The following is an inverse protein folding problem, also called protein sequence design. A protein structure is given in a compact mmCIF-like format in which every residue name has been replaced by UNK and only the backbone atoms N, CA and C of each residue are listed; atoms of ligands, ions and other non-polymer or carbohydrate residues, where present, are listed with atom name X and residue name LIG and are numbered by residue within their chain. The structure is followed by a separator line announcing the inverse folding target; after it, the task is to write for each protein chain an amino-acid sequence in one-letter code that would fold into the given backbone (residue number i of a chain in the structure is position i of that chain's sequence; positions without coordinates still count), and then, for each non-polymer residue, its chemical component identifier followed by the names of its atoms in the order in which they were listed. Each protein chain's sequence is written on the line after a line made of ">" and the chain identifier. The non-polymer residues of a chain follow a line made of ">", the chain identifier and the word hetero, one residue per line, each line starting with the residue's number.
data_IF_010670960302
#
_entry.id   IF_010670960302
#
_cell.length_a   1.000
_cell.length_b   1.000
_cell.length_c   1.000
_cell.angle_alpha   90.00
_cell.angle_beta   90.00
_cell.angle_gamma   90.00
#
_symmetry.space_group_name_H-M   'P 1'
#
loop_
_entity.id
_entity.type
_entity.pdbx_description
1 polymer ?
#
# COMPACT_ATOMS: atom_id res chain seq x y z
N UNK A 1 -18.15 -33.00 9.29
CA UNK A 1 -17.41 -31.90 9.23
C UNK A 1 -17.26 -31.39 7.81
N UNK A 2 -18.25 -30.39 7.80
CA UNK A 2 -18.75 -29.65 6.28
C UNK A 2 -17.98 -28.33 7.38
N UNK A 3 -17.15 -28.15 6.17
CA UNK A 3 -16.25 -26.84 6.33
C UNK A 3 -17.60 -25.56 5.75
N UNK A 4 -18.00 -24.22 7.01
CA UNK A 4 -18.67 -23.73 6.71
C UNK A 4 -18.03 -22.45 5.81
N UNK A 5 -18.90 -22.77 4.49
CA UNK A 5 -18.76 -21.79 3.09
C UNK A 5 -19.40 -20.34 3.58
N UNK A 6 -19.82 -20.12 4.34
CA UNK A 6 -20.29 -18.59 5.20
C UNK A 6 -19.25 -17.92 5.97
N UNK A 7 -18.24 -18.78 6.14
CA UNK A 7 -16.96 -18.01 6.89
C UNK A 7 -16.02 -16.98 6.40
N UNK A 8 -15.82 -17.59 5.03
CA UNK A 8 -15.22 -16.75 4.11
C UNK A 8 -15.79 -15.83 3.31
N UNK A 9 -17.15 -15.64 2.80
CA UNK A 9 -17.46 -14.86 2.23
C UNK A 9 -17.93 -13.42 2.79
N UNK A 10 -17.90 -13.72 4.43
CA UNK A 10 -18.28 -12.43 5.06
C UNK A 10 -16.65 -11.82 5.58
N UNK A 11 -15.85 -11.85 5.51
CA UNK A 11 -14.76 -11.19 5.17
C UNK A 11 -14.06 -10.80 4.19
N UNK A 12 -14.14 -11.85 2.53
CA UNK A 12 -14.13 -10.96 1.22
C UNK A 12 -14.92 -9.79 1.22
N UNK A 13 -16.38 -9.95 1.42
CA UNK A 13 -17.70 -9.10 1.30
C UNK A 13 -17.17 -7.59 2.18
N UNK A 14 -16.23 -7.68 3.60
CA UNK A 14 -15.69 -6.98 4.46
C UNK A 14 -14.99 -6.39 3.98
N UNK A 15 -13.86 -7.04 3.22
CA UNK A 15 -12.93 -5.84 2.55
C UNK A 15 -13.11 -5.26 1.63
N UNK A 16 -14.23 -6.11 0.50
CA UNK A 16 -14.71 -5.36 -0.51
C UNK A 16 -15.06 -4.02 -0.61
N UNK A 17 -15.84 -4.19 0.94
CA UNK A 17 -16.75 -2.75 1.15
C UNK A 17 -15.67 -1.96 1.75
N UNK A 18 -14.59 -1.86 2.11
CA UNK A 18 -13.87 -0.92 2.43
C UNK A 18 -12.44 -0.65 1.73
N UNK A 19 -12.51 -1.43 0.71
CA UNK A 19 -11.30 -1.37 0.00
C UNK A 19 -11.80 -0.89 -1.59
N UNK A 20 -11.03 -0.32 -2.68
CA UNK A 20 -12.01 0.01 -3.84
C UNK A 20 -12.40 -0.97 -4.33
N UNK A 21 -13.36 -1.38 -5.37
CA UNK A 21 -14.06 -1.95 -6.36
C UNK A 21 -13.30 -2.75 -6.93
N UNK A 22 -12.17 -2.06 -7.53
CA UNK A 22 -11.11 -2.51 -8.65
C UNK A 22 -9.82 -3.53 -7.80
N UNK A 23 -9.25 -3.25 -6.18
CA UNK A 23 -8.22 -4.24 -5.75
C UNK A 23 -9.03 -5.64 -5.80
N UNK A 24 -9.80 -5.77 -5.55
CA UNK A 24 -10.78 -7.07 -5.74
C UNK A 24 -10.66 -7.83 -7.02
N UNK A 25 -10.45 -7.29 -8.25
CA UNK A 25 -10.36 -7.92 -9.11
C UNK A 25 -8.51 -7.90 -9.26
N UNK A 26 -7.76 -7.23 -8.75
CA UNK A 26 -6.09 -8.12 -8.76
C UNK A 26 -5.84 -8.93 -7.78
N UNK A 27 -7.12 -9.27 -6.60
CA UNK A 27 -6.41 -10.84 -5.93
C UNK A 27 -7.35 -11.76 -6.63
N UNK A 28 -7.55 -11.74 -7.63
CA UNK A 28 -8.10 -12.79 -8.79
C UNK A 28 -7.09 -13.15 -9.25
N UNK A 29 -5.91 -14.10 -8.83
CA UNK A 29 -4.66 -14.37 -8.88
C UNK A 29 -3.83 -14.57 -8.25
N UNK A 30 -3.87 -13.85 -7.31
CA UNK A 30 -2.80 -13.40 -6.32
C UNK A 30 -2.79 -14.91 -5.72
N UNK A 31 -1.28 -15.31 -4.67
CA UNK A 31 -1.82 -16.57 -3.57
C UNK A 31 -2.40 -16.07 -2.68
N UNK A 32 -3.00 -16.95 -2.15
CA UNK A 32 -3.92 -16.86 -1.19
C UNK A 32 -2.80 -16.37 -0.30
N UNK A 33 -3.28 -14.90 0.83
CA UNK A 33 -2.47 -14.61 1.99
C UNK A 33 -2.53 -15.30 3.40
N UNK A 34 -1.64 -16.39 3.57
CA UNK A 34 -1.73 -17.62 4.67
C UNK A 34 -1.88 -16.35 5.81
N UNK A 35 -2.77 -17.29 6.77
CA UNK A 35 -2.88 -16.47 8.13
C UNK A 35 -1.38 -16.25 8.76
N UNK A 36 -0.43 -15.08 9.22
CA UNK A 36 0.28 -15.09 9.98
C UNK A 36 0.16 -14.15 11.56
N UNK A 37 0.30 -14.93 12.73
CA UNK A 37 0.39 -14.08 14.51
C UNK A 37 1.05 -13.39 14.47
N UNK A 38 1.08 -12.33 13.63
CA UNK A 38 2.11 -11.04 13.56
C UNK A 38 1.13 -9.79 14.57
N UNK A 39 1.78 -9.27 15.32
CA UNK A 39 1.29 -8.00 15.86
C UNK A 39 0.55 -7.32 15.27
N UNK A 40 -0.71 -6.41 15.19
CA UNK A 40 -1.68 -5.16 14.71
C UNK A 40 -0.75 -4.21 14.75
N UNK A 41 -0.13 -3.65 15.44
CA UNK A 41 1.37 -2.58 15.61
C UNK A 41 1.86 -2.85 14.67
N UNK A 42 2.68 -3.86 14.62
CA UNK A 42 3.61 -4.32 13.64
C UNK A 42 3.46 -4.12 12.10
N UNK A 43 2.26 -4.30 11.85
CA UNK A 43 1.66 -4.58 10.43
C UNK A 43 1.15 -3.10 10.24
N UNK A 44 0.76 -2.46 11.01
CA UNK A 44 0.47 -1.11 10.80
C UNK A 44 1.83 0.02 10.58
N UNK A 45 2.46 -0.37 11.29
CA UNK A 45 3.84 0.58 11.70
C UNK A 45 4.51 0.35 10.04
N UNK A 46 4.51 -1.09 9.21
CA UNK A 46 5.00 -2.03 7.75
C UNK A 46 4.20 -1.31 6.90
N UNK A 47 2.85 -1.04 7.06
CA UNK A 47 2.22 -0.69 6.32
C UNK A 47 2.20 1.26 6.03
N UNK A 48 2.34 2.44 6.98
CA UNK A 48 3.03 3.51 7.21
C UNK A 48 4.09 3.62 6.22
N UNK A 49 5.28 3.09 7.26
CA UNK A 49 6.71 3.34 6.59
C UNK A 49 6.79 2.59 5.28
N UNK A 50 5.59 2.07 4.55
CA UNK A 50 6.20 1.59 3.31
C UNK A 50 5.54 2.33 2.53
N UNK A 51 4.19 2.83 3.02
CA UNK A 51 3.94 4.37 2.01
C UNK A 51 4.71 5.26 1.81
N UNK A 52 5.12 5.60 2.88
CA UNK A 52 5.77 6.98 2.97
C UNK A 52 7.14 6.75 2.05
N UNK A 53 8.01 5.80 1.93
CA UNK A 53 8.46 4.93 1.79
C UNK A 53 8.31 5.43 -0.35
N UNK A 54 7.19 4.56 -0.51
CA UNK A 54 6.53 4.52 -1.88
C UNK A 54 6.65 5.99 -2.44
N UNK A 55 6.20 7.07 -1.48
CA UNK A 55 6.06 8.40 -2.45
C UNK A 55 7.69 9.01 -2.57
N UNK A 56 8.45 8.72 -2.01
CA UNK A 56 9.85 9.05 -2.11
C UNK A 56 10.63 8.44 -3.58
N UNK A 57 10.11 7.20 -3.71
CA UNK A 57 10.66 6.32 -4.70
C UNK A 57 9.32 6.67 -5.89
N UNK A 58 8.72 6.81 -6.06
CA UNK A 58 7.55 7.45 -7.08
C UNK A 58 8.41 9.13 -7.34
N UNK A 59 8.49 9.71 -6.65
CA UNK A 59 9.13 11.45 -6.72
C UNK A 59 10.33 11.52 -7.52
N UNK A 60 11.34 10.31 -6.61
CA UNK A 60 12.37 9.96 -7.60
C UNK A 60 12.73 9.54 -8.86
N UNK A 61 11.65 8.57 -9.08
CA UNK A 61 11.24 7.78 -10.08
C UNK A 61 10.66 8.58 -11.08
N UNK A 62 9.97 9.41 -10.96
CA UNK A 62 9.34 10.40 -11.71
C UNK A 62 11.10 11.79 -12.24
N UNK A 63 11.37 12.59 -11.32
CA UNK A 63 12.18 12.93 -11.29
C UNK A 63 13.68 12.58 -11.66
N UNK A 64 14.00 11.45 -11.70
CA UNK A 64 15.01 11.10 -12.77
C UNK A 64 15.06 10.22 -14.12
N UNK A 65 13.36 9.96 -14.39
CA UNK A 65 12.84 9.15 -15.32
C UNK A 65 13.37 7.68 -15.29
N UNK A 66 13.28 7.35 -13.99
CA UNK A 66 14.24 6.20 -13.94
C UNK A 66 12.80 4.77 -13.72
N UNK A 67 12.80 3.88 -15.02
CA UNK A 67 11.61 2.73 -14.84
C UNK A 67 12.19 1.74 -13.50
N UNK A 68 13.64 1.70 -13.10
CA UNK A 68 13.69 0.41 -11.96
C UNK A 68 13.28 0.78 -10.97
N UNK A 69 13.58 2.38 -10.38
CA UNK A 69 12.65 3.01 -9.03
C UNK A 69 11.21 2.69 -9.18
N UNK A 70 10.50 3.32 -10.69
CA UNK A 70 9.38 2.65 -10.58
C UNK A 70 8.31 1.36 -10.30
N UNK A 71 9.41 0.41 -11.12
CA UNK A 71 9.00 -0.56 -10.58
C UNK A 71 9.30 -0.88 -9.46
N UNK A 72 10.04 -0.87 -8.59
CA UNK A 72 9.88 -0.74 -7.21
C UNK A 72 9.09 -0.65 -5.90
N UNK A 73 8.18 0.22 -7.01
CA UNK A 73 7.16 0.96 -5.95
C UNK A 73 5.87 0.43 -6.64
N UNK A 74 5.57 -0.42 -7.50
CA UNK A 74 5.01 -0.92 -7.75
C UNK A 74 4.87 -2.60 -7.01
N UNK A 75 6.36 -2.71 -7.15
CA UNK A 75 6.49 -4.71 -6.15
C UNK A 75 5.92 -4.03 -5.23
N UNK A 76 6.44 -2.84 -3.75
CA UNK A 76 5.94 -2.16 -2.44
C UNK A 76 4.79 -1.80 -2.53
N UNK A 77 3.56 -1.88 -3.40
CA UNK A 77 2.32 -2.03 -3.45
C UNK A 77 2.06 -3.11 -3.18
N UNK A 78 1.91 -4.22 -4.02
CA UNK A 78 1.90 -5.33 -3.73
C UNK A 78 1.39 -5.67 -2.71
N UNK A 79 2.88 -5.70 -1.79
CA UNK A 79 3.18 -5.85 -0.03
C UNK A 79 2.19 -5.19 0.51
N UNK A 80 1.72 -3.91 0.20
CA UNK A 80 1.24 -3.11 1.17
C UNK A 80 -0.34 -3.80 1.29
N UNK A 81 -0.72 -3.83 -0.08
CA UNK A 81 -1.76 -4.96 0.05
C UNK A 81 -2.23 -6.34 1.04
N UNK A 82 -0.69 -7.20 0.79
CA UNK A 82 -0.98 -8.67 1.45
C UNK A 82 -0.72 -7.90 2.75
N UNK A 83 0.05 -7.44 3.14
CA UNK A 83 0.00 -6.42 4.86
C UNK A 83 -1.27 -5.58 5.19
N UNK A 84 -2.27 -4.80 4.76
CA UNK A 84 -3.54 -5.00 4.70
C UNK A 84 -4.32 -6.14 4.78
N UNK A 85 -4.19 -6.80 3.94
CA UNK A 85 -5.06 -8.23 4.07
C UNK A 85 -4.93 -9.14 5.55
N UNK A 86 -3.66 -8.88 6.00
CA UNK A 86 -3.31 -9.66 7.26
C UNK A 86 -3.59 -8.58 8.30
N UNK A 87 -3.66 -7.47 8.23
CA UNK A 87 -4.32 -6.57 9.29
C UNK A 87 -5.80 -6.96 9.61
N UNK A 88 -6.39 -6.95 8.45
CA UNK A 88 -8.12 -7.29 8.14
C UNK A 88 -8.06 -8.54 8.96
N UNK A 89 -7.41 -9.53 8.21
CA UNK A 89 -7.40 -11.19 9.54
C UNK A 89 -7.43 -11.09 10.84
N UNK A 90 -6.33 -10.22 11.29
CA UNK A 90 -6.11 -10.40 12.50
C UNK A 90 -7.00 -9.25 13.61
N UNK A 91 -8.04 -7.94 13.11
CA UNK A 91 -8.87 -7.46 13.53
C UNK A 91 -10.43 -8.25 13.60
N UNK A 92 -10.71 -8.96 12.50
CA UNK A 92 -11.20 -9.75 12.04
C UNK A 92 -11.46 -11.21 13.31
N UNK A 93 -10.14 -11.63 13.37
CA UNK A 93 -10.27 -12.53 14.60
C UNK A 93 -9.94 -12.06 15.87
N UNK A 94 -10.03 -10.97 16.52
CA UNK A 94 -9.41 -10.02 17.37
C UNK A 94 -10.65 -9.46 18.27
N UNK A 95 -12.26 -8.80 17.04
CA UNK A 95 -13.22 -8.75 17.67
C UNK A 95 -14.43 -9.27 17.98
N UNK A 96 -14.40 -9.16 19.64
CA UNK A 96 -15.37 -10.48 19.75
C UNK A 96 -16.95 -9.81 20.32
N UNK A 97 -16.62 -8.39 20.72
CA UNK A 97 -17.54 -7.96 20.82
C UNK A 97 -18.25 -6.27 20.12
N UNK A 98 -18.74 -5.76 20.43
CA UNK A 98 -19.20 -4.17 20.03
C UNK A 98 -17.87 -3.41 20.02
N UNK A 99 -17.55 -3.23 21.58
CA UNK A 99 -16.40 -2.44 21.60
C UNK A 99 -14.97 -2.97 21.20
N UNK A 100 -14.79 -3.86 21.15
CA UNK A 100 -13.31 -4.25 20.24
C UNK A 100 -13.62 -3.73 19.16
N UNK A 101 -14.83 -4.29 18.12
CA UNK A 101 -14.80 -3.64 16.83
C UNK A 101 -14.95 -2.24 16.50
N UNK A 102 -15.41 -1.68 17.45
CA UNK A 102 -14.88 -0.22 17.32
C UNK A 102 -13.62 0.41 17.49
N UNK A 103 -12.92 -0.23 18.05
CA UNK A 103 -11.40 -0.25 18.36
C UNK A 103 -11.08 -0.93 17.18
N UNK A 104 -11.00 -1.39 16.39
CA UNK A 104 -10.41 -2.28 15.61
C UNK A 104 -10.81 -1.55 14.38
N UNK A 105 -11.94 -1.05 14.23
CA UNK A 105 -12.20 -0.08 13.15
C UNK A 105 -11.48 1.18 12.56
N UNK A 106 -10.51 2.05 14.33
CA UNK A 106 -10.01 3.16 14.30
C UNK A 106 -8.16 2.20 13.21
N UNK A 107 -7.99 1.23 13.40
CA UNK A 107 -6.47 0.45 12.88
C UNK A 107 -6.65 0.47 11.97
N UNK A 108 -8.00 -0.23 11.17
CA UNK A 108 -8.10 -0.08 9.67
C UNK A 108 -8.21 0.63 8.82
N UNK A 109 -9.14 1.95 9.05
CA UNK A 109 -8.86 2.84 8.90
C UNK A 109 -7.42 3.94 8.44
N UNK A 110 -6.74 3.89 9.36
CA UNK A 110 -5.21 4.33 9.13
C UNK A 110 -4.77 3.31 8.14
N UNK A 111 -4.41 1.73 8.34
CA UNK A 111 -3.69 0.85 7.28
C UNK A 111 -4.82 1.38 6.01
N UNK A 112 -6.17 1.13 5.42
CA UNK A 112 -6.66 1.69 4.48
C UNK A 112 -6.63 3.00 3.99
N UNK A 113 -6.35 3.94 4.43
CA UNK A 113 -5.90 5.32 3.75
C UNK A 113 -4.52 5.26 3.68
N UNK A 114 -3.09 4.36 4.35
CA UNK A 114 -2.15 3.90 3.87
C UNK A 114 -1.87 3.56 2.56
N UNK A 115 -2.96 2.63 2.55
CA UNK A 115 -2.86 1.52 1.06
C UNK A 115 -3.16 2.95 -0.28
N UNK A 116 -4.32 3.68 0.24
CA UNK A 116 -4.63 4.57 -1.20
C UNK A 116 -3.58 5.54 -1.28
N UNK A 117 -2.69 6.03 -0.57
CA UNK A 117 -1.48 6.67 -0.09
C UNK A 117 -0.48 5.84 -1.47
N UNK A 118 -0.17 4.28 -1.05
CA UNK A 118 0.50 4.01 -2.09
C UNK A 118 -0.27 3.45 -3.22
N UNK A 119 -1.32 3.29 -3.72
CA UNK A 119 -1.83 3.09 -5.39
C UNK A 119 -1.54 4.79 -5.44
N UNK A 120 -1.55 5.69 -5.01
CA UNK A 120 -1.39 7.26 -5.78
C UNK A 120 -0.09 7.15 -6.03
N UNK A 121 1.16 6.61 -4.95
CA UNK A 121 2.66 6.37 -5.71
C UNK A 121 2.57 5.77 -6.48
N UNK A 122 2.32 4.78 -6.71
CA UNK A 122 2.15 3.78 -7.93
C UNK A 122 1.19 4.51 -8.91
N UNK A 123 0.70 5.63 -9.07
CA UNK A 123 -0.11 5.83 -9.86
C UNK A 123 1.01 7.03 -10.57
N UNK A 124 1.70 7.61 -9.51
CA UNK A 124 2.95 8.22 -10.60
C UNK A 124 3.96 7.41 -10.81
N UNK A 125 4.22 6.03 -10.06
CA UNK A 125 5.26 5.22 -10.90
C UNK A 125 4.98 4.68 -12.03
N UNK A 126 3.38 4.76 -12.59
CA UNK A 126 3.26 4.24 -13.75
C UNK A 126 2.95 5.62 -14.74
N UNK A 127 3.30 6.50 -14.81
CA UNK A 127 3.15 7.74 -15.46
C UNK A 127 4.79 7.64 -16.08
N UNK A 128 6.12 6.87 -15.20
CA UNK A 128 7.50 6.73 -15.68
C UNK A 128 7.37 5.56 -16.56
N UNK A 129 6.37 4.55 -15.72
CA UNK A 129 6.22 2.81 -16.66
C UNK A 129 6.08 3.04 -17.97
N UNK A 130 5.10 3.94 -18.33
CA UNK A 130 4.44 4.49 -19.34
C UNK A 130 5.09 5.18 -20.44
N UNK A 131 6.53 5.80 -20.45
CA UNK A 131 7.29 6.43 -20.73
C UNK A 131 6.63 8.23 -21.27
N UNK A 132 5.42 8.55 -20.41
CA UNK A 132 5.21 10.16 -20.16
C UNK A 132 5.83 10.78 -19.35
N UNK A 133 6.35 9.97 -18.30
CA UNK A 133 7.33 11.22 -17.40
C UNK A 133 6.44 12.17 -16.62
N UNK A 134 7.13 12.85 -15.94
CA UNK A 134 6.25 14.18 -15.17
C UNK A 134 5.99 15.12 -15.99
N UNK A 135 5.17 16.21 -16.36
CA UNK A 135 4.99 17.28 -16.49
C UNK A 135 6.10 18.26 -16.78
N UNK A 136 6.78 19.32 -17.53
CA UNK A 136 7.76 20.34 -16.74
C UNK A 136 6.85 21.10 -15.90
N UNK A 137 5.66 21.35 -15.72
CA UNK A 137 5.25 22.40 -14.50
C UNK A 137 5.29 21.96 -13.54
N UNK A 138 5.00 20.20 -13.33
CA UNK A 138 4.97 19.77 -12.33
C UNK A 138 6.66 19.27 -11.29
N UNK A 139 7.66 19.29 -12.26
CA UNK A 139 8.76 19.51 -12.38
C UNK A 139 9.44 20.52 -11.78
N UNK A 140 9.17 21.76 -12.14
CA UNK A 140 9.22 22.96 -11.82
C UNK A 140 8.51 22.95 -10.58
N UNK A 141 7.52 23.02 -9.87
CA UNK A 141 6.83 22.93 -8.84
C UNK A 141 7.94 22.28 -7.40
N UNK A 142 8.63 20.88 -7.84
CA UNK A 142 9.67 20.08 -7.10
C UNK A 142 10.56 21.40 -6.68
N UNK A 143 10.88 22.39 -7.16
CA UNK A 143 12.25 23.03 -6.65
C UNK A 143 11.65 24.28 -5.48
N UNK A 144 10.49 24.15 -5.61
CA UNK A 144 9.90 25.26 -4.32
C UNK A 144 9.41 24.28 -3.30
N UNK A 145 9.21 23.27 -3.35
CA UNK A 145 8.97 22.38 -1.95
C UNK A 145 10.44 22.26 -0.77
N UNK A 146 9.48 22.26 0.58
CA UNK A 146 10.57 21.97 1.49
C UNK A 146 11.42 21.10 1.49
N UNK A 147 11.08 19.31 0.91
CA UNK A 147 11.96 18.83 0.89
C UNK A 147 12.09 18.23 -0.49
N UNK A 148 13.23 17.72 -0.28
CA UNK A 148 14.07 17.82 -2.08
C UNK A 148 14.57 16.21 -2.09
N UNK A 149 14.14 15.85 -3.22
CA UNK A 149 15.21 14.26 -3.59
C UNK A 149 16.29 14.79 -4.62
N UNK A 150 17.76 14.31 -4.14
CA UNK A 150 19.39 14.67 -5.29
C UNK A 150 19.27 12.88 -4.87
N UNK A 151 20.03 13.10 -6.15
CA UNK A 151 21.12 12.19 -6.56
C UNK A 151 22.45 12.37 -6.77
N UNK A 152 22.96 11.69 -5.51
CA UNK A 152 24.60 12.13 -5.12
C UNK A 152 25.69 10.97 -6.13
N UNK A 153 27.01 11.92 -6.77
CA UNK A 153 27.60 10.90 -7.20
C UNK A 153 29.03 10.71 -5.79
N UNK A 154 29.32 9.59 -5.28
CA UNK A 154 30.51 9.48 -4.50
C UNK A 154 31.55 8.98 -4.60
N UNK A 155 32.67 10.05 -5.15
CA UNK A 155 33.86 9.29 -5.53
C UNK A 155 34.32 8.62 -4.41
N UNK A 156 34.95 7.01 -4.75
CA UNK A 156 36.40 6.42 -3.83
C UNK A 156 37.09 7.08 -3.28
N UNK A 157 37.45 7.36 -2.51
CA UNK A 157 38.49 7.88 -1.87
C UNK A 157 39.58 6.94 -1.75
#
# INVERSE_FOLDING_TARGET
>A
MESNALDVVSIEILIATFTNPWETSELEGEERVEFKPIPAKDLLVEILSTSELMIDLAYASAIFNDEDLAQNVVELSEKVDRLCYQLAMIIALAARDKEDAETMLGLWVLASNSDKISDAATDVAYTVLRGFGIPRIASEAFEEVEERIGRYHIKKG
#
